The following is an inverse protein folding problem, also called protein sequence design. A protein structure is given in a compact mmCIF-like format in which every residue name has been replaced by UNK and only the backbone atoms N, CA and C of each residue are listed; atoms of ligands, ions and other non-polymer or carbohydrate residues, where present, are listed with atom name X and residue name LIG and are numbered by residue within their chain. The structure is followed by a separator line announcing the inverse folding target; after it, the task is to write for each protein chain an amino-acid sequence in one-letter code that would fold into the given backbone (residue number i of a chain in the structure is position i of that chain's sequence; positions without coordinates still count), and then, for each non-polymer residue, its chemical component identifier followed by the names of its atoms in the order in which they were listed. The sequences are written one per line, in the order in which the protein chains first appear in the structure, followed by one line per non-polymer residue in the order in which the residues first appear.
data_IF_737796313964
#
_entry.id   IF_737796313964
#
_cell.length_a   1.000
_cell.length_b   1.000
_cell.length_c   1.000
_cell.angle_alpha   90.00
_cell.angle_beta   90.00
_cell.angle_gamma   90.00
#
_symmetry.space_group_name_H-M   'P 1'
#
loop_
_entity.id
_entity.type
_entity.pdbx_description
1 polymer ?
#
# COMPACT_ATOMS: atom_id res chain seq x y z
N UNK A 1 12.31 -31.84 12.36
CA UNK A 1 13.46 -31.87 10.92
C UNK A 1 13.58 -30.30 10.38
N UNK A 2 14.41 -29.95 10.54
CA UNK A 2 14.83 -28.47 10.23
C UNK A 2 14.62 -28.68 8.36
N UNK A 3 13.75 -28.32 7.66
CA UNK A 3 13.22 -27.76 6.23
C UNK A 3 14.47 -27.34 5.63
N UNK A 4 14.89 -27.90 4.76
CA UNK A 4 15.78 -26.97 4.14
C UNK A 4 15.32 -25.95 3.01
N UNK A 5 15.10 -24.70 3.48
CA UNK A 5 14.65 -23.43 2.16
C UNK A 5 15.80 -22.87 2.20
N UNK A 6 15.99 -22.33 0.32
CA UNK A 6 16.62 -21.14 -0.01
C UNK A 6 15.92 -20.75 -1.28
N UNK A 7 16.67 -20.06 -1.53
CA UNK A 7 16.14 -18.75 -3.01
C UNK A 7 17.38 -18.37 -3.50
N UNK A 8 17.51 -18.51 -4.95
CA UNK A 8 18.41 -18.02 -5.87
C UNK A 8 17.78 -17.68 -6.69
N UNK A 9 18.43 -16.31 -6.60
CA UNK A 9 17.63 -15.60 -8.27
C UNK A 9 19.11 -15.90 -9.28
N UNK A 10 18.95 -15.47 -10.44
CA UNK A 10 19.39 -15.68 -11.82
C UNK A 10 19.10 -15.08 -12.52
N UNK A 11 20.12 -14.92 -13.58
CA UNK A 11 19.55 -14.64 -15.50
C UNK A 11 19.97 -15.95 -16.13
N UNK A 12 19.29 -15.80 -17.09
CA UNK A 12 19.41 -16.60 -18.23
C UNK A 12 20.34 -15.72 -19.00
N UNK A 13 21.37 -15.57 -19.86
CA UNK A 13 22.19 -14.90 -20.91
C UNK A 13 22.06 -15.37 -22.05
N UNK A 14 21.48 -16.49 -22.37
CA UNK A 14 21.23 -17.05 -23.40
C UNK A 14 19.58 -16.10 -24.03
N UNK A 15 18.90 -16.12 -23.14
CA UNK A 15 17.60 -15.03 -23.12
C UNK A 15 17.78 -13.99 -22.88
N UNK A 16 18.41 -12.97 -24.31
CA UNK A 16 17.88 -11.96 -23.64
C UNK A 16 17.52 -11.42 -25.22
N UNK A 17 16.03 -10.23 -24.62
CA UNK A 17 15.38 -9.54 -25.14
C UNK A 17 15.66 -8.53 -26.02
N UNK A 18 15.08 -8.46 -27.56
CA UNK A 18 15.30 -7.14 -28.29
C UNK A 18 15.93 -5.59 -28.08
N UNK A 19 15.50 -5.69 -26.49
CA UNK A 19 15.44 -4.34 -25.86
C UNK A 19 17.16 -4.76 -24.78
N UNK A 20 17.95 -5.69 -25.02
CA UNK A 20 19.01 -5.92 -24.95
C UNK A 20 18.73 -6.40 -23.03
N UNK A 21 17.68 -6.40 -22.49
CA UNK A 21 17.28 -6.67 -21.07
C UNK A 21 17.10 -8.57 -21.45
N UNK A 22 17.68 -9.22 -20.00
CA UNK A 22 17.08 -9.97 -19.90
C UNK A 22 16.49 -10.77 -18.77
N UNK A 23 15.52 -11.55 -18.22
CA UNK A 23 14.46 -11.85 -17.01
C UNK A 23 15.44 -12.09 -16.38
N UNK A 24 15.44 -11.90 -14.81
CA UNK A 24 15.35 -12.21 -13.33
C UNK A 24 15.02 -13.63 -13.17
N UNK A 25 15.23 -14.42 -12.83
CA UNK A 25 14.28 -15.86 -12.53
C UNK A 25 14.56 -16.15 -10.80
N UNK A 26 14.11 -16.75 -10.30
CA UNK A 26 14.13 -17.31 -9.26
C UNK A 26 13.99 -18.99 -8.65
N UNK A 27 14.84 -19.38 -8.15
CA UNK A 27 14.19 -20.87 -8.23
C UNK A 27 14.58 -20.78 -6.76
N UNK A 28 13.20 -21.45 -5.95
CA UNK A 28 13.04 -21.64 -4.53
C UNK A 28 13.44 -23.04 -4.51
N UNK A 29 14.08 -23.40 -3.41
CA UNK A 29 14.02 -25.14 -2.90
C UNK A 29 13.60 -25.08 -1.41
N UNK A 30 12.67 -26.74 -1.52
CA UNK A 30 12.50 -26.67 -0.44
C UNK A 30 12.81 -28.67 -0.61
N UNK A 31 13.61 -29.05 0.90
CA UNK A 31 13.71 -30.11 1.04
C UNK A 31 14.03 -31.23 -0.27
N UNK A 32 15.53 -30.68 -0.85
CA UNK A 32 15.67 -31.12 -2.11
C UNK A 32 15.13 -30.56 -3.39
N UNK A 33 13.87 -30.39 -3.14
CA UNK A 33 13.06 -30.18 -4.56
C UNK A 33 12.80 -28.88 -4.96
N UNK A 34 13.19 -28.66 -5.97
CA UNK A 34 13.17 -26.97 -6.56
C UNK A 34 11.87 -26.60 -7.59
N UNK A 35 11.36 -25.66 -7.40
CA UNK A 35 10.62 -24.60 -8.18
C UNK A 35 11.16 -23.37 -8.53
N UNK A 36 11.00 -22.90 -10.35
CA UNK A 36 11.40 -22.38 -10.73
C UNK A 36 10.41 -21.11 -11.55
N UNK A 37 10.32 -19.77 -10.81
CA UNK A 37 9.50 -18.73 -11.75
C UNK A 37 10.45 -17.41 -11.99
N UNK A 38 9.78 -16.48 -13.11
CA UNK A 38 10.02 -15.34 -13.23
C UNK A 38 9.61 -14.28 -11.73
N UNK A 39 10.55 -13.75 -11.33
CA UNK A 39 10.46 -12.28 -10.79
C UNK A 39 9.84 -11.03 -11.21
N UNK A 40 9.22 -11.22 -12.91
CA UNK A 40 9.04 -9.99 -13.75
C UNK A 40 9.70 -8.44 -13.12
N UNK A 41 11.59 -8.69 -12.74
CA UNK A 41 12.17 -7.93 -13.05
C UNK A 41 13.10 -8.34 -14.37
N UNK A 42 13.76 -6.97 -14.54
CA UNK A 42 14.67 -7.36 -15.98
C UNK A 42 15.88 -6.81 -15.91
N UNK A 43 17.17 -7.03 -16.17
CA UNK A 43 18.24 -6.38 -16.07
C UNK A 43 18.87 -6.33 -17.45
N UNK A 44 20.34 -5.95 -17.40
CA UNK A 44 21.12 -5.96 -18.76
C UNK A 44 21.84 -7.04 -17.82
N UNK A 45 22.60 -8.18 -18.78
CA UNK A 45 23.55 -9.16 -18.69
C UNK A 45 24.35 -8.46 -17.97
N UNK A 46 25.18 -7.64 -18.71
CA UNK A 46 26.00 -7.03 -17.72
C UNK A 46 25.90 -6.31 -16.60
N UNK A 47 24.85 -6.35 -16.16
CA UNK A 47 24.62 -5.26 -14.52
C UNK A 47 24.29 -6.42 -13.24
N UNK A 48 24.33 -7.66 -13.93
CA UNK A 48 24.19 -8.57 -12.80
C UNK A 48 24.90 -9.38 -12.81
N UNK A 49 25.22 -9.86 -11.17
CA UNK A 49 26.33 -9.79 -10.38
C UNK A 49 25.82 -12.19 -10.21
N UNK A 50 26.65 -12.27 -10.87
CA UNK A 50 26.10 -13.85 -10.40
C UNK A 50 26.86 -14.29 -9.16
N UNK A 51 27.76 -14.15 -8.17
CA UNK A 51 28.44 -14.34 -7.27
C UNK A 51 27.29 -13.70 -6.15
N UNK A 52 26.97 -12.89 -6.02
CA UNK A 52 26.09 -11.93 -4.83
C UNK A 52 24.40 -12.65 -5.36
N UNK A 53 24.28 -12.55 -6.35
CA UNK A 53 22.70 -12.53 -6.73
C UNK A 53 22.23 -11.39 -6.37
N UNK A 54 22.99 -10.12 -7.42
CA UNK A 54 22.57 -8.34 -6.99
C UNK A 54 22.36 -8.06 -8.41
N UNK A 55 21.75 -6.94 -8.44
CA UNK A 55 21.82 -5.98 -10.22
C UNK A 55 22.24 -4.85 -9.28
N UNK A 56 23.59 -4.18 -10.43
CA UNK A 56 24.12 -2.91 -10.23
C UNK A 56 23.20 -1.63 -10.09
N UNK A 57 22.07 -1.49 -10.70
CA UNK A 57 21.27 -0.44 -10.73
C UNK A 57 20.10 -1.01 -9.35
N UNK A 58 20.03 0.29 -8.85
CA UNK A 58 20.01 0.18 -7.40
C UNK A 58 18.10 0.06 -7.49
N UNK A 59 17.67 1.12 -8.55
CA UNK A 59 15.74 0.83 -8.34
C UNK A 59 15.21 -0.95 -8.63
N UNK A 60 16.69 -1.56 -9.69
CA UNK A 60 16.06 -2.94 -9.73
C UNK A 60 16.50 -4.22 -9.04
N UNK A 61 17.54 -3.23 -7.90
CA UNK A 61 17.95 -4.39 -6.97
C UNK A 61 17.35 -4.26 -5.69
N UNK A 62 16.66 -2.94 -5.50
CA UNK A 62 15.80 -2.74 -4.20
C UNK A 62 14.53 -3.85 -4.45
N UNK A 63 13.76 -3.54 -6.13
CA UNK A 63 12.63 -4.49 -5.82
C UNK A 63 13.12 -5.88 -5.95
N UNK A 64 14.14 -6.40 -6.32
CA UNK A 64 14.85 -7.77 -6.09
C UNK A 64 14.90 -8.22 -5.07
N UNK A 65 15.51 -7.59 -4.07
CA UNK A 65 15.66 -8.01 -2.52
C UNK A 65 13.99 -7.47 -1.47
N UNK A 66 13.36 -6.68 -2.13
CA UNK A 66 11.98 -6.84 -1.61
C UNK A 66 11.41 -8.19 -2.47
N UNK A 67 11.53 -8.57 -3.37
CA UNK A 67 11.11 -10.02 -3.97
C UNK A 67 11.88 -11.28 -2.84
N UNK A 68 12.78 -11.30 -2.90
CA UNK A 68 13.54 -12.04 -2.01
C UNK A 68 12.75 -11.93 -0.51
N UNK A 69 12.78 -11.34 0.04
CA UNK A 69 11.62 -10.98 1.19
C UNK A 69 10.23 -11.37 1.41
N UNK A 70 9.58 -11.16 -0.16
CA UNK A 70 8.19 -11.73 -0.24
C UNK A 70 7.85 -13.18 -0.05
N UNK A 71 9.68 -13.92 -0.69
CA UNK A 71 8.87 -15.09 -0.79
C UNK A 71 9.73 -16.00 0.42
N UNK A 72 10.60 -15.29 1.52
CA UNK A 72 10.56 -15.20 2.80
C UNK A 72 9.42 -15.70 3.49
N UNK A 73 8.85 -14.54 3.17
CA UNK A 73 7.54 -14.23 4.29
C UNK A 73 6.28 -15.20 3.99
N UNK A 74 6.14 -15.92 2.77
CA UNK A 74 5.09 -16.88 1.99
C UNK A 74 5.37 -17.85 2.77
N UNK A 75 7.27 -18.11 3.14
CA UNK A 75 7.16 -19.55 3.22
C UNK A 75 7.08 -19.64 4.98
N UNK A 76 7.40 -18.63 5.71
CA UNK A 76 7.14 -18.48 7.26
C UNK A 76 5.43 -18.26 7.53
N UNK A 77 4.27 -18.01 6.57
CA UNK A 77 3.09 -17.81 6.22
C UNK A 77 2.75 -19.27 6.39
N UNK A 78 3.09 -19.66 5.21
CA UNK A 78 2.97 -21.47 4.70
C UNK A 78 3.16 -22.54 5.66
N UNK A 79 4.76 -22.23 6.48
CA UNK A 79 4.46 -22.81 7.27
C UNK A 79 3.92 -22.68 8.54
N UNK A 80 3.41 -21.42 9.31
CA UNK A 80 2.47 -21.07 10.45
C UNK A 80 0.81 -21.83 9.86
N UNK A 81 0.86 -21.97 9.07
CA UNK A 81 -0.81 -22.37 8.34
C UNK A 81 -0.93 -23.66 8.25
N UNK A 82 0.25 -24.14 7.70
CA UNK A 82 0.39 -25.97 6.86
C UNK A 82 0.96 -26.37 7.11
N UNK A 83 1.20 -27.58 8.25
CA UNK A 83 2.14 -28.35 8.28
C UNK A 83 2.93 -29.01 7.29
N UNK A 84 2.94 -28.76 5.58
CA UNK A 84 3.67 -29.13 4.90
C UNK A 84 3.44 -28.08 3.61
N UNK A 85 4.69 -27.66 3.17
CA UNK A 85 5.28 -26.52 2.68
C UNK A 85 6.25 -27.38 1.16
N UNK A 86 5.81 -27.15 -0.06
CA UNK A 86 6.39 -27.83 -1.25
C UNK A 86 6.93 -26.75 -2.25
N UNK A 87 8.27 -26.32 -2.49
CA UNK A 87 8.39 -25.67 -3.62
C UNK A 87 7.26 -24.93 -4.60
N UNK A 88 6.82 -26.10 -5.16
CA UNK A 88 6.03 -25.93 -6.14
C UNK A 88 4.49 -24.94 -5.01
N UNK A 89 3.58 -25.33 -3.88
CA UNK A 89 3.01 -24.51 -3.07
C UNK A 89 3.45 -23.31 -3.02
N UNK A 90 4.71 -22.98 -2.98
CA UNK A 90 4.79 -21.89 -2.12
C UNK A 90 5.44 -20.95 -3.67
N UNK A 91 5.40 -21.72 -4.84
CA UNK A 91 5.23 -20.94 -5.88
C UNK A 91 4.13 -20.36 -6.86
N UNK A 92 3.02 -21.39 -6.24
CA UNK A 92 1.39 -20.98 -6.77
C UNK A 92 1.21 -20.11 -5.85
N UNK A 93 0.95 -20.09 -4.36
CA UNK A 93 1.12 -19.01 -3.54
C UNK A 93 1.75 -17.49 -4.08
N UNK A 94 3.00 -17.95 -4.26
CA UNK A 94 3.37 -16.39 -4.66
C UNK A 94 2.91 -16.14 -6.22
N UNK A 95 2.93 -16.80 -7.38
CA UNK A 95 2.24 -16.26 -8.27
C UNK A 95 1.31 -15.59 -8.32
N UNK A 96 0.38 -16.53 -7.46
CA UNK A 96 -1.38 -15.77 -7.02
C UNK A 96 -0.99 -13.89 -6.73
N UNK A 97 -0.08 -14.20 -5.90
CA UNK A 97 0.32 -13.13 -5.43
C UNK A 97 0.82 -11.87 -6.13
N UNK A 98 1.63 -12.63 -7.42
CA UNK A 98 2.12 -11.56 -8.20
C UNK A 98 1.55 -11.41 -9.68
N UNK A 99 0.13 -11.71 -9.46
CA UNK A 99 -0.51 -11.58 -10.14
C UNK A 99 -0.87 -10.00 -9.87
N UNK A 100 -0.62 -8.68 -10.78
CA UNK A 100 -0.98 -7.21 -10.72
C UNK A 100 -2.30 -6.81 -10.84
N UNK A 101 -3.69 -6.96 -9.92
CA UNK A 101 -4.65 -6.39 -10.20
C UNK A 101 -4.57 -5.73 -11.66
N UNK A 102 -5.47 -6.11 -12.83
CA UNK A 102 -5.91 -4.49 -13.34
C UNK A 102 -7.35 -3.81 -13.19
N UNK A 103 -7.44 -4.25 -12.04
CA UNK A 103 -8.81 -3.47 -11.84
C UNK A 103 -8.43 -2.45 -10.83
N UNK A 104 -9.87 -1.53 -10.13
CA UNK A 104 -9.03 -0.77 -9.18
C UNK A 104 -9.43 -0.94 -7.69
N UNK A 105 -10.50 -1.68 -7.46
CA UNK A 105 -10.61 -1.99 -6.20
C UNK A 105 -9.70 -3.40 -5.57
N UNK A 106 -9.28 -4.30 -6.50
CA UNK A 106 -8.61 -4.96 -6.33
C UNK A 106 -7.48 -4.53 -6.03
N UNK A 107 -6.76 -3.81 -6.88
CA UNK A 107 -5.49 -3.00 -6.61
C UNK A 107 -5.71 -2.45 -5.56
N UNK A 108 -6.55 -1.75 -4.57
CA UNK A 108 -6.84 -1.25 -3.97
C UNK A 108 -6.77 -2.25 -2.36
N UNK A 109 -7.54 -3.32 -2.39
CA UNK A 109 -7.09 -4.77 -1.79
C UNK A 109 -5.41 -5.43 -1.37
N UNK A 110 -4.53 -5.07 -2.69
CA UNK A 110 -3.53 -5.26 -2.69
C UNK A 110 -2.41 -4.75 -2.05
N UNK A 111 -2.95 -3.24 -1.76
CA UNK A 111 -2.12 -2.37 -1.46
C UNK A 111 -2.46 -2.15 0.15
N UNK A 112 -3.85 -2.46 0.79
CA UNK A 112 -3.95 -2.69 1.81
C UNK A 112 -3.32 -3.87 2.53
N UNK A 113 -3.14 -4.68 1.87
CA UNK A 113 -2.45 -6.00 2.52
C UNK A 113 -1.03 -5.49 2.66
N UNK A 114 -0.28 -4.81 1.81
CA UNK A 114 1.01 -4.04 1.90
C UNK A 114 0.92 -3.31 2.89
N UNK A 115 -0.03 -2.01 3.34
CA UNK A 115 0.07 -1.44 4.29
C UNK A 115 -0.36 -1.78 5.90
N UNK A 116 -1.15 -3.57 5.90
CA UNK A 116 -1.20 -4.31 6.77
C UNK A 116 0.21 -4.99 7.47
N UNK A 117 0.80 -5.42 6.47
CA UNK A 117 2.19 -5.40 7.14
C UNK A 117 3.15 -4.62 7.31
N UNK A 118 3.31 -3.52 7.19
CA UNK A 118 3.81 -2.32 7.11
C UNK A 118 3.75 -2.38 8.70
N UNK A 119 2.05 -1.92 8.72
CA UNK A 119 1.45 -1.25 10.42
C UNK A 119 1.99 -2.28 11.48
N UNK A 120 2.05 -3.51 10.98
CA UNK A 120 3.01 -4.13 11.94
C UNK A 120 4.51 -3.72 12.48
N UNK A 121 5.34 -3.80 11.21
CA UNK A 121 7.07 -3.63 11.21
C UNK A 121 6.35 -2.42 11.98
N UNK A 122 6.00 -0.86 11.82
CA UNK A 122 6.17 -0.27 12.31
C UNK A 122 5.64 0.01 13.94
N UNK A 123 4.49 -0.38 14.29
CA UNK A 123 3.99 -0.96 15.17
C UNK A 123 2.29 0.84 15.48
N UNK A 124 2.05 0.65 14.54
CA UNK A 124 1.22 1.88 14.12
C UNK A 124 0.07 1.26 12.57
N UNK A 125 -1.27 1.26 13.33
CA UNK A 125 -2.44 0.83 12.22
C UNK A 125 -3.16 2.13 12.24
N UNK A 126 -2.61 3.01 12.03
CA UNK A 126 -3.60 4.58 11.67
C UNK A 126 -4.05 4.45 10.03
N UNK A 127 -2.80 4.32 9.54
CA UNK A 127 -2.51 4.56 8.09
C UNK A 127 -3.29 2.96 7.11
N UNK A 128 -3.25 2.37 7.60
CA UNK A 128 -3.90 0.41 7.48
C UNK A 128 -5.97 1.29 7.82
N UNK A 129 -5.99 1.50 9.23
CA UNK A 129 -7.58 1.72 9.40
C UNK A 129 -7.93 2.87 8.53
N UNK A 130 -7.01 3.69 8.06
CA UNK A 130 -7.96 5.39 7.08
C UNK A 130 -8.00 4.49 5.59
N UNK A 131 -7.03 3.82 5.26
CA UNK A 131 -7.08 3.06 3.87
C UNK A 131 -8.59 2.54 3.68
N UNK A 132 -9.07 1.79 4.97
CA UNK A 132 -10.19 1.08 4.80
C UNK A 132 -11.97 1.75 4.39
N UNK A 133 -11.84 2.39 5.11
CA UNK A 133 -12.75 3.55 5.13
C UNK A 133 -12.42 4.31 3.38
N UNK A 134 -11.47 4.90 3.16
CA UNK A 134 -11.33 5.37 1.79
C UNK A 134 -11.53 4.01 0.83
N UNK A 135 -10.92 3.00 0.59
CA UNK A 135 -10.97 1.90 -0.13
C UNK A 135 -13.17 1.43 -0.29
N UNK A 136 -13.83 1.26 1.17
CA UNK A 136 -14.83 1.58 0.71
C UNK A 136 -15.86 2.64 -0.01
N UNK A 137 -15.38 3.68 0.19
CA UNK A 137 -16.00 4.87 -0.38
C UNK A 137 -15.76 4.90 -1.95
N UNK A 138 -14.56 4.36 -2.46
CA UNK A 138 -14.58 3.81 -3.95
C UNK A 138 -15.57 2.71 -3.81
N UNK A 139 -15.71 1.70 -3.07
CA UNK A 139 -16.51 0.53 -3.46
C UNK A 139 -18.20 1.45 -3.78
N UNK A 140 -19.04 2.48 -2.54
CA UNK A 140 -19.74 2.97 -2.47
C UNK A 140 -20.04 3.60 -3.67
N UNK A 141 -18.98 3.95 -4.40
CA UNK A 141 -19.24 5.00 -5.50
C UNK A 141 -19.71 4.55 -6.75
N UNK A 142 -18.94 3.00 -6.88
CA UNK A 142 -19.25 1.90 -8.36
C UNK A 142 -20.10 1.63 -8.35
N UNK A 143 -20.77 1.16 -6.78
CA UNK A 143 -22.13 0.71 -6.82
C UNK A 143 -23.33 1.06 -7.44
N UNK A 144 -22.93 2.65 -6.73
CA UNK A 144 -23.77 3.59 -6.97
C UNK A 144 -23.95 3.75 -8.66
N UNK A 145 -22.92 3.20 -9.24
CA UNK A 145 -22.94 3.27 -11.30
C UNK A 145 -23.51 1.39 -11.50
N UNK A 146 -23.93 1.05 -10.70
CA UNK A 146 -24.03 -0.16 -11.00
C UNK A 146 -22.59 -1.05 -11.04
N UNK A 147 -21.99 -0.90 -10.81
CA UNK A 147 -20.43 -1.64 -11.04
C UNK A 147 -19.80 -2.69 -9.63
N UNK A 148 -19.59 -3.46 -10.14
CA UNK A 148 -18.72 -4.40 -8.71
C UNK A 148 -17.40 -3.96 -8.84
N UNK A 149 -16.64 -3.43 -9.17
CA UNK A 149 -15.36 -2.98 -9.88
C UNK A 149 -15.10 -2.34 -11.31
N UNK A 150 -13.84 -1.54 -11.37
CA UNK A 150 -13.37 -0.81 -12.81
C UNK A 150 -12.49 -1.56 -13.62
N UNK A 151 -11.87 -1.51 -14.77
CA UNK A 151 -10.54 -1.65 -15.29
C UNK A 151 -9.64 0.06 -15.50
N UNK A 152 -8.41 -0.95 -15.17
CA UNK A 152 -8.10 0.80 -15.04
C UNK A 152 -7.77 1.53 -16.33
N UNK A 153 -7.78 0.81 -17.49
CA UNK A 153 -8.45 1.87 -18.99
C UNK A 153 -9.66 2.72 -18.87
N UNK A 154 -10.73 2.13 -17.79
CA UNK A 154 -11.83 2.63 -17.88
C UNK A 154 -12.29 3.88 -17.07
N UNK A 155 -10.73 4.38 -16.49
CA UNK A 155 -10.63 5.57 -15.21
C UNK A 155 -10.11 6.39 -16.31
N UNK A 156 -11.12 7.35 -15.69
CA UNK A 156 -10.68 9.02 -16.77
C UNK A 156 -10.95 10.23 -15.99
N UNK A 157 -10.28 11.14 -16.70
CA UNK A 157 -10.40 12.79 -15.63
C UNK A 157 -12.09 12.70 -15.42
N UNK A 158 -12.88 12.37 -15.96
CA UNK A 158 -14.40 12.71 -15.76
C UNK A 158 -14.65 11.28 -14.53
N UNK A 159 -14.51 10.51 -14.71
CA UNK A 159 -14.46 9.67 -13.78
C UNK A 159 -14.00 9.99 -12.35
N UNK A 160 -12.72 10.91 -12.23
CA UNK A 160 -12.11 11.42 -10.94
C UNK A 160 -12.95 12.69 -10.70
N UNK A 161 -13.68 13.17 -11.62
CA UNK A 161 -14.40 14.57 -10.96
C UNK A 161 -15.93 13.87 -10.87
N UNK A 162 -16.67 13.06 -11.27
CA UNK A 162 -17.47 12.60 -10.88
C UNK A 162 -17.97 11.48 -9.62
N UNK A 163 -16.56 11.07 -9.40
CA UNK A 163 -16.54 10.44 -7.88
C UNK A 163 -15.89 11.80 -6.76
N UNK A 164 -15.75 12.97 -7.29
CA UNK A 164 -15.61 14.12 -6.25
C UNK A 164 -17.03 14.47 -5.88
N UNK A 165 -18.02 14.34 -7.45
CA UNK A 165 -18.75 14.77 -6.66
C UNK A 165 -20.12 14.34 -6.03
N UNK A 166 -19.95 13.10 -6.26
CA UNK A 166 -20.65 11.88 -5.03
C UNK A 166 -20.43 12.15 -4.07
N UNK A 167 -18.81 12.15 -3.78
CA UNK A 167 -18.41 12.45 -2.17
C UNK A 167 -19.25 13.51 -1.61
N UNK A 168 -19.12 14.87 -2.77
CA UNK A 168 -20.05 15.82 -2.01
C UNK A 168 -21.35 15.57 -1.72
N UNK A 169 -22.40 15.17 -2.91
CA UNK A 169 -23.69 15.53 -2.80
C UNK A 169 -24.16 13.77 -1.72
N UNK A 170 -23.33 12.77 -1.82
CA UNK A 170 -23.94 11.64 -1.16
C UNK A 170 -23.78 11.71 0.04
N UNK A 171 -22.67 11.98 0.70
CA UNK A 171 -21.60 11.94 1.92
C UNK A 171 -21.32 12.85 2.70
N UNK A 172 -21.76 13.96 1.96
CA UNK A 172 -21.73 15.39 2.53
C UNK A 172 -20.64 15.41 3.19
N UNK A 173 -18.57 14.83 2.72
CA UNK A 173 -17.91 15.47 3.22
C UNK A 173 -17.36 16.70 3.38
N UNK A 174 -16.60 16.79 4.19
CA UNK A 174 -15.59 18.21 4.42
C UNK A 174 -14.30 17.38 3.30
N UNK A 175 -14.20 19.39 2.91
CA UNK A 175 -13.08 19.20 1.79
C UNK A 175 -12.05 18.61 2.50
N UNK A 176 -11.44 18.30 3.15
CA UNK A 176 -10.24 17.72 4.10
C UNK A 176 -10.77 15.73 3.97
N UNK A 177 -11.97 15.60 3.54
CA UNK A 177 -12.00 14.13 3.89
C UNK A 177 -12.46 14.00 2.43
N UNK A 178 -12.58 14.71 1.53
CA UNK A 178 -12.92 14.18 0.17
C UNK A 178 -11.70 14.23 -0.71
N UNK A 179 -10.51 15.10 -0.24
CA UNK A 179 -8.94 15.28 -0.48
C UNK A 179 -8.40 13.99 0.07
N UNK A 180 -8.70 13.28 1.18
CA UNK A 180 -7.94 11.67 1.12
C UNK A 180 -8.59 10.73 0.70
N UNK A 181 -9.66 10.82 0.09
CA UNK A 181 -10.12 9.89 -0.64
C UNK A 181 -9.43 10.33 -1.78
N UNK A 182 -9.69 11.31 -2.43
CA UNK A 182 -8.99 11.43 -4.01
C UNK A 182 -7.41 11.00 -3.74
N UNK A 183 -6.61 11.45 -2.76
CA UNK A 183 -5.28 10.75 -2.57
C UNK A 183 -5.37 9.43 -2.51
N UNK A 184 -6.31 8.36 -1.89
CA UNK A 184 -6.13 7.14 -2.00
C UNK A 184 -6.38 6.63 -3.65
N UNK A 185 -7.55 7.11 -4.62
CA UNK A 185 -7.53 6.66 -5.99
C UNK A 185 -6.72 6.99 -6.61
N UNK A 186 -5.94 8.77 -6.37
CA UNK A 186 -4.78 8.86 -7.21
C UNK A 186 -3.69 7.88 -6.54
N UNK A 187 -3.63 7.55 -5.62
CA UNK A 187 -2.37 6.51 -5.23
C UNK A 187 -2.50 4.80 -6.07
N UNK A 188 -3.94 4.64 -6.27
CA UNK A 188 -4.13 3.57 -6.92
C UNK A 188 -3.71 3.34 -8.11
N UNK A 189 -3.85 4.74 -8.85
CA UNK A 189 -4.27 4.84 -10.30
C UNK A 189 -2.34 5.05 -10.88
N UNK A 190 -1.56 5.87 -9.57
CA UNK A 190 0.20 5.56 -9.96
C UNK A 190 0.31 4.34 -9.24
N UNK A 191 0.11 3.93 -8.83
CA UNK A 191 0.41 2.49 -8.83
C UNK A 191 -0.08 1.20 -10.07
N UNK A 192 -1.15 1.76 -10.85
CA UNK A 192 -0.90 0.91 -12.31
C UNK A 192 -0.13 1.73 -13.03
N UNK A 193 0.34 2.30 -12.82
CA UNK A 193 0.87 3.45 -13.76
C UNK A 193 2.59 2.61 -13.75
N UNK A 194 3.45 2.46 -12.03
CA UNK A 194 4.43 2.09 -11.63
C UNK A 194 4.50 0.33 -12.57
N UNK A 195 3.07 -0.32 -12.10
CA UNK A 195 2.72 -1.54 -13.06
C UNK A 195 2.50 -1.70 -14.42
N UNK A 196 3.02 -0.34 -15.07
CA UNK A 196 2.66 -0.34 -16.58
C UNK A 196 1.32 -1.36 -17.50
N UNK A 197 -0.03 -1.13 -15.86
CA UNK A 197 -0.92 -1.28 -16.64
C UNK A 197 -1.92 -0.03 -17.42
N UNK A 198 -1.40 1.13 -17.02
CA UNK A 198 -1.66 2.82 -17.38
C UNK A 198 -0.42 3.15 -17.91
N UNK A 199 -0.54 3.84 -19.23
CA UNK A 199 0.69 4.65 -20.03
C UNK A 199 1.14 5.80 -18.85
N UNK A 200 0.14 6.59 -18.42
CA UNK A 200 0.07 7.51 -17.70
C UNK A 200 -1.01 7.83 -16.86
N UNK A 201 -1.34 8.57 -15.76
CA UNK A 201 -2.24 8.73 -15.00
C UNK A 201 -3.05 9.64 -15.58
N UNK A 202 -4.02 9.35 -15.93
CA UNK A 202 -5.62 10.15 -16.15
C UNK A 202 -5.82 11.37 -15.33
N UNK A 203 -5.48 11.17 -13.78
CA UNK A 203 -6.04 11.99 -12.96
C UNK A 203 -5.09 13.08 -12.55
N UNK A 204 -3.79 13.31 -13.73
CA UNK A 204 -2.41 14.00 -12.66
C UNK A 204 -3.31 15.62 -12.32
N UNK A 205 -4.13 15.74 -13.47
CA UNK A 205 -4.18 17.37 -13.34
C UNK A 205 -5.37 17.72 -12.28
N UNK A 206 -6.61 16.51 -11.67
CA UNK A 206 -7.18 16.80 -10.87
C UNK A 206 -7.25 17.81 -9.52
N UNK A 207 -8.07 18.72 -9.39
CA UNK A 207 -7.73 19.35 -8.29
C UNK A 207 -8.00 19.09 -6.83
N UNK A 208 -7.26 18.92 -6.13
CA UNK A 208 -7.86 19.13 -4.53
C UNK A 208 -9.30 20.17 -3.82
N UNK A 209 -9.71 19.66 -3.48
CA UNK A 209 -11.11 21.08 -2.71
C UNK A 209 -9.76 21.86 -2.00
N UNK A 210 -10.23 23.01 -1.92
CA UNK A 210 -9.82 24.31 -1.01
C UNK A 210 -9.56 24.21 0.34
N UNK A 211 -9.35 23.69 1.00
CA UNK A 211 -8.82 23.54 2.05
C UNK A 211 -9.71 24.64 2.87
N UNK A 212 -10.85 25.29 3.99
CA UNK A 212 -11.01 26.30 4.85
C UNK A 212 -9.56 26.89 5.34
N UNK A 213 -9.77 28.10 5.38
CA UNK A 213 -8.06 28.83 6.48
C UNK A 213 -8.66 27.74 7.69
N UNK A 214 -7.42 27.63 8.25
CA UNK A 214 -7.88 27.12 9.69
C UNK A 214 -8.21 27.58 10.62
N UNK A 215 -9.21 27.52 11.35
CA UNK A 215 -9.42 28.60 12.42
C UNK A 215 -9.00 27.73 13.78
N UNK A 216 -8.10 28.56 13.88
CA UNK A 216 -6.76 28.37 15.04
C UNK A 216 -7.50 28.97 16.22
N UNK A 217 -8.40 27.95 16.97
CA UNK A 217 -8.98 28.45 17.95
C UNK A 217 -7.90 28.24 19.13
N UNK A 218 -7.39 29.52 19.91
CA UNK A 218 -6.60 29.62 20.80
C UNK A 218 -7.60 30.18 21.97
N UNK A 219 -6.73 29.59 23.59
CA UNK A 219 -6.90 30.35 24.90
C UNK A 219 -6.55 31.63 25.42
N UNK A 220 -7.32 32.45 25.36
CA UNK A 220 -6.60 33.38 25.86
C UNK A 220 -5.92 33.75 27.36
N UNK A 221 -5.39 34.64 27.80
CA UNK A 221 -4.83 34.33 29.39
C UNK A 221 -5.68 34.29 30.36
N UNK A 222 -6.81 35.10 30.21
CA UNK A 222 -8.09 35.51 30.93
C UNK A 222 -8.60 34.05 31.14
N UNK A 223 -8.99 33.01 29.86
CA UNK A 223 -9.34 32.11 30.20
C UNK A 223 -8.62 30.63 30.58
N UNK A 224 -7.33 31.01 30.34
CA UNK A 224 -7.03 29.87 30.84
C UNK A 224 -6.43 30.11 32.77
N UNK A 225 -6.71 31.26 32.90
CA UNK A 225 -7.16 31.57 34.78
C UNK A 225 -7.90 31.04 35.23
N UNK A 226 -9.75 31.59 34.16
CA UNK A 226 -10.45 30.56 34.44
C UNK A 226 -10.57 29.47 35.29
N UNK A 227 -9.78 28.63 34.06
CA UNK A 227 -9.73 26.85 34.12
C UNK A 227 -8.82 26.99 35.23
N UNK A 228 -7.54 27.56 35.07
CA UNK A 228 -6.98 26.97 36.55
C UNK A 228 -8.08 27.70 37.69
N UNK A 229 -8.80 28.66 38.02
CA UNK A 229 -8.91 28.77 39.49
C UNK A 229 -10.33 27.68 39.51
N UNK A 230 -10.90 27.36 38.68
CA UNK A 230 -12.53 26.22 38.81
C UNK A 230 -12.09 24.72 38.55
N UNK A 231 -12.23 24.14 39.46
CA UNK A 231 -12.28 23.11 39.90
C UNK A 231 -13.39 22.09 39.55
N UNK A 232 -13.39 20.94 38.99
CA UNK A 232 -14.49 20.51 38.49
C UNK A 232 -15.29 19.85 39.63
N UNK A 233 -16.89 19.03 39.73
CA UNK A 233 -17.19 18.62 40.50
C UNK A 233 -17.20 16.97 40.35
N UNK A 234 -17.61 16.90 38.88
CA UNK A 234 -17.43 15.72 38.20
C UNK A 234 -16.09 15.11 38.64
N UNK A 235 -15.16 13.68 38.72
CA UNK A 235 -14.26 13.57 38.82
C UNK A 235 -14.06 13.44 37.25
N UNK A 236 -13.89 12.94 36.19
CA UNK A 236 -13.35 12.85 35.16
C UNK A 236 -13.38 13.96 34.49
N UNK A 237 -14.25 14.97 34.50
CA UNK A 237 -13.93 16.54 34.47
C UNK A 237 -12.75 17.00 34.97
N UNK A 238 -12.82 16.57 36.17
CA UNK A 238 -11.31 17.62 37.46
C UNK A 238 -10.34 17.05 36.88
N UNK A 239 -10.23 15.47 36.49
CA UNK A 239 -9.14 14.82 35.59
C UNK A 239 -8.95 15.38 34.21
N UNK A 240 -9.83 15.66 33.19
CA UNK A 240 -9.79 16.39 32.13
C UNK A 240 -8.81 17.75 32.29
N UNK A 241 -9.95 18.44 33.00
CA UNK A 241 -8.90 19.97 33.46
C UNK A 241 -7.77 20.07 34.06
N UNK A 242 -7.25 19.07 35.05
CA UNK A 242 -5.93 19.00 35.29
C UNK A 242 -4.67 18.39 34.21
N UNK A 243 -5.18 17.56 33.87
CA UNK A 243 -4.35 17.17 32.44
C UNK A 243 -4.54 18.41 31.45
N UNK A 244 -5.33 18.95 30.76
CA UNK A 244 -5.08 20.23 30.05
C UNK A 244 -4.13 21.05 30.93
N UNK A 245 -4.44 21.82 32.26
CA UNK A 245 -3.14 22.18 33.13
C UNK A 245 -2.07 21.81 32.91
N UNK A 246 -1.75 20.70 33.17
CA UNK A 246 -0.72 19.73 33.05
C UNK A 246 0.35 20.26 31.84
N UNK A 247 -0.67 19.84 30.55
CA UNK A 247 0.01 20.29 29.27
C UNK A 247 0.44 21.49 28.61
N UNK A 248 -0.20 22.12 29.46
CA UNK A 248 0.02 23.81 28.93
C UNK A 248 0.83 24.63 29.92
N UNK A 249 1.35 23.74 30.72
CA UNK A 249 2.63 24.40 31.33
C UNK A 249 4.14 23.19 31.62
N UNK A 250 4.27 22.04 30.73
CA UNK A 250 4.69 21.18 30.38
C UNK A 250 5.00 20.95 28.82
#
# INVERSE_FOLDING_TARGET
MRSTFSILPYINRNKVKADGTTAVLCRITIDGKSSTMATGIYCRPEDWNSSKGTIRTVRENNRLQEFKKSVELAYEDSLKKQNVVSAEILKNTLARKAVIPTKLLQMGERERERLLARSKEINSTSTYRHSGYYQKYLKDYLTSLGKEDIEFSDITEEFGSSYKAFMKRNKNFSAQQINKCLCWLSKLVYLAVDYEILRANPLEDMEYEKKPAPKHRHISRAELKAILETPMLDPLQELGRRAFLFSSFT
#
